data_IF_011853372848
#
_entry.id   IF_011853372848
#
_cell.length_a   1.000
_cell.length_b   1.000
_cell.length_c   1.000
_cell.angle_alpha   90.00
_cell.angle_beta   90.00
_cell.angle_gamma   90.00
#
_symmetry.space_group_name_H-M   'P 1'
#
loop_
_entity.id
_entity.type
_entity.pdbx_description
1 polymer ?
#
# COMPACT_ATOMS: atom_id res chain seq x y z
N UNK A 1 -12.97 -8.16 12.24
CA UNK A 1 -13.27 -6.95 11.38
C UNK A 1 -11.74 -6.59 10.72
N UNK A 2 -12.31 -6.19 9.19
CA UNK A 2 -10.44 -6.22 8.57
C UNK A 2 -10.08 -4.87 8.78
N UNK A 3 -8.63 -4.94 8.38
CA UNK A 3 -8.27 -3.76 8.38
C UNK A 3 -7.47 -3.36 7.06
N UNK A 4 -7.70 -1.92 6.99
CA UNK A 4 -7.71 -1.34 5.84
C UNK A 4 -6.99 -0.72 5.41
N UNK A 5 -6.05 -0.79 4.18
CA UNK A 5 -4.61 -1.09 3.72
C UNK A 5 -4.60 0.16 2.58
N UNK A 6 -3.55 1.06 2.59
CA UNK A 6 -3.74 2.18 1.54
C UNK A 6 -2.03 1.54 0.72
N UNK A 7 -2.08 1.48 -0.28
CA UNK A 7 -0.84 1.33 -0.68
C UNK A 7 -0.06 2.53 -1.64
N UNK A 8 1.12 3.21 -1.06
CA UNK A 8 1.81 4.26 -2.39
C UNK A 8 2.81 3.44 -2.79
N UNK A 9 2.46 3.35 -4.14
CA UNK A 9 3.42 2.97 -5.23
C UNK A 9 3.37 1.49 -5.80
N UNK A 10 2.96 1.26 -6.86
CA UNK A 10 2.77 -0.12 -7.44
C UNK A 10 3.83 -0.72 -7.87
N UNK A 11 5.31 -0.29 -7.76
CA UNK A 11 6.89 -0.91 -8.25
C UNK A 11 6.18 -2.46 -7.52
N UNK A 12 7.62 -3.36 -8.29
CA UNK A 12 7.75 -4.09 -7.80
C UNK A 12 7.17 -5.07 -6.49
N UNK A 13 7.74 -4.43 -5.29
CA UNK A 13 7.16 -4.90 -4.19
C UNK A 13 5.72 -4.72 -3.75
N UNK A 14 5.23 -3.34 -4.25
CA UNK A 14 3.68 -3.06 -3.77
C UNK A 14 2.79 -3.65 -4.67
N UNK A 15 3.23 -4.53 -5.76
CA UNK A 15 2.43 -5.24 -6.66
C UNK A 15 2.85 -6.24 -6.24
N UNK A 16 3.82 -7.12 -5.92
CA UNK A 16 3.96 -8.44 -4.63
C UNK A 16 3.21 -8.35 -3.60
N UNK A 17 2.75 -6.96 -3.09
CA UNK A 17 1.74 -7.39 -1.87
C UNK A 17 0.27 -7.26 -1.86
N UNK A 18 -0.16 -6.29 -3.08
CA UNK A 18 -1.66 -6.70 -3.51
C UNK A 18 -1.57 -8.33 -4.21
N UNK A 19 -0.61 -8.97 -4.75
CA UNK A 19 -0.73 -10.30 -5.25
C UNK A 19 -0.86 -11.41 -4.07
N UNK A 20 -0.37 -11.03 -3.41
CA UNK A 20 -0.05 -11.69 -2.08
C UNK A 20 -1.48 -12.01 -1.28
N UNK A 21 -1.78 -10.39 -1.30
CA UNK A 21 -3.21 -10.25 -0.12
C UNK A 21 -4.56 -11.18 -1.07
N UNK A 22 -4.50 -11.15 -2.43
CA UNK A 22 -5.10 -11.79 -3.27
C UNK A 22 -5.09 -13.00 -3.27
N UNK A 23 -3.96 -13.25 -3.60
CA UNK A 23 -3.71 -15.16 -4.01
C UNK A 23 -3.70 -15.86 -2.27
N UNK A 24 -3.40 -15.44 -1.50
CA UNK A 24 -3.49 -16.10 -0.22
C UNK A 24 -4.38 -15.39 0.29
N UNK A 25 -4.54 -16.40 1.55
CA UNK A 25 -6.15 -16.09 2.33
C UNK A 25 -5.59 -15.03 3.27
N UNK A 26 -5.77 -14.02 2.87
CA UNK A 26 -5.75 -12.93 4.09
C UNK A 26 -6.78 -12.15 3.89
N UNK A 27 -7.89 -12.89 4.66
CA UNK A 27 -9.17 -12.49 5.21
C UNK A 27 -9.40 -11.33 5.93
N UNK A 28 -8.63 -10.92 6.93
CA UNK A 28 -8.53 -9.60 7.43
C UNK A 28 -7.57 -8.44 7.35
N UNK A 29 -7.66 -8.67 5.73
CA UNK A 29 -6.88 -7.22 5.25
C UNK A 29 -7.70 -7.10 4.22
N UNK A 30 -7.85 -5.90 3.96
CA UNK A 30 -8.62 -5.08 2.80
C UNK A 30 -8.07 -3.89 2.07
N UNK A 31 -7.50 -4.23 0.69
CA UNK A 31 -6.99 -3.08 0.22
C UNK A 31 -8.01 -2.00 0.02
N UNK A 32 -8.08 -0.43 0.46
CA UNK A 32 -9.26 0.16 -0.01
C UNK A 32 -8.66 1.33 -0.96
N UNK A 33 -7.36 1.59 -0.76
CA UNK A 33 -6.68 2.76 -1.74
C UNK A 33 -5.54 2.58 -2.40
N UNK A 34 -5.42 2.74 -3.65
CA UNK A 34 -3.67 2.79 -4.32
C UNK A 34 -3.43 3.88 -4.99
N UNK A 35 -2.59 4.58 -4.45
CA UNK A 35 -1.67 5.72 -4.77
C UNK A 35 -0.39 5.54 -5.67
N UNK A 36 -0.31 5.71 -6.81
CA UNK A 36 0.87 5.41 -8.08
C UNK A 36 0.99 6.34 -9.30
N UNK A 37 2.17 6.29 -9.52
CA UNK A 37 2.27 7.83 -10.89
C UNK A 37 1.61 7.39 -11.83
N UNK A 38 1.64 6.02 -12.12
CA UNK A 38 1.28 5.67 -13.34
C UNK A 38 -0.09 5.56 -13.73
N UNK A 39 -0.60 5.87 -15.05
CA UNK A 39 -1.95 5.57 -15.10
C UNK A 39 -2.78 4.33 -14.64
N UNK A 40 -4.13 4.68 -14.77
CA UNK A 40 -4.80 3.60 -14.07
C UNK A 40 -4.40 2.23 -15.50
N UNK A 41 -4.82 2.31 -16.45
CA UNK A 41 -4.66 1.35 -17.29
C UNK A 41 -3.35 0.61 -17.36
N UNK A 42 -1.96 0.90 -17.25
CA UNK A 42 -0.65 1.00 -16.86
C UNK A 42 -1.13 0.11 -16.01
N UNK A 43 -1.14 0.71 -14.46
CA UNK A 43 -1.12 -0.53 -13.19
C UNK A 43 -1.51 -1.52 -13.16
N UNK A 44 -2.88 -1.58 -14.09
CA UNK A 44 -3.47 -2.88 -14.16
C UNK A 44 -3.03 -3.68 -14.40
N UNK A 45 -2.06 -3.38 -16.54
CA UNK A 45 -1.58 -4.19 -17.08
C UNK A 45 -0.33 -4.80 -16.09
N UNK A 46 0.48 -3.81 -15.31
CA UNK A 46 1.39 -4.63 -14.68
C UNK A 46 0.96 -5.03 -13.33
N UNK A 47 -0.57 -5.28 -13.05
CA UNK A 47 -0.87 -6.25 -11.65
C UNK A 47 -1.10 -7.61 -12.29
N UNK A 48 -1.49 -7.79 -13.48
CA UNK A 48 -2.16 -8.58 -14.41
C UNK A 48 -0.98 -9.72 -14.55
N UNK A 49 0.60 -9.18 -15.06
CA UNK A 49 1.81 -9.44 -15.30
C UNK A 49 2.37 -9.13 -14.93
N UNK A 50 3.57 -9.86 -14.29
CA UNK A 50 4.61 -9.45 -13.83
C UNK A 50 5.94 -10.67 -14.27
N UNK A 51 7.14 -9.63 -14.59
CA UNK A 51 7.82 -10.82 -15.52
C UNK A 51 8.69 -11.53 -14.41
N UNK A 52 8.50 -11.95 -13.00
CA UNK A 52 8.89 -12.35 -12.46
C UNK A 52 8.35 -13.39 -11.85
N UNK A 53 7.06 -12.99 -11.83
CA UNK A 53 5.75 -13.45 -10.93
C UNK A 53 4.90 -14.33 -11.75
N UNK A 54 4.62 -14.06 -13.37
CA UNK A 54 3.95 -14.24 -14.04
C UNK A 54 2.49 -13.73 -13.86
N UNK A 55 1.46 -14.50 -14.85
CA UNK A 55 0.22 -13.68 -14.46
C UNK A 55 -0.56 -14.25 -12.78
N UNK A 56 -1.21 -13.10 -12.55
CA UNK A 56 -2.03 -12.47 -11.55
C UNK A 56 -3.13 -13.57 -11.73
N UNK A 57 -3.63 -14.06 -10.66
CA UNK A 57 -4.59 -15.30 -11.13
C UNK A 57 -5.89 -14.87 -9.94
N UNK A 58 -6.15 -13.34 -10.55
CA UNK A 58 -7.38 -12.73 -10.32
C UNK A 58 -8.00 -12.21 -11.93
N UNK A 59 -9.25 -11.85 -11.38
CA UNK A 59 -10.02 -10.99 -11.86
C UNK A 59 -9.81 -9.83 -11.60
N UNK A 60 -8.94 -9.08 -12.32
CA UNK A 60 -9.02 -7.56 -12.36
C UNK A 60 -9.76 -6.76 -13.50
N UNK A 61 -10.45 -5.80 -13.42
CA UNK A 61 -11.22 -4.68 -14.27
C UNK A 61 -10.76 -3.35 -13.53
N UNK A 62 -11.22 -2.32 -14.30
CA UNK A 62 -11.14 -1.01 -14.59
C UNK A 62 -12.48 -0.19 -14.68
N UNK A 63 -12.82 0.30 -12.95
CA UNK A 63 -14.40 0.97 -13.12
C UNK A 63 -13.93 2.73 -12.94
N UNK A 64 -13.83 3.56 -14.01
CA UNK A 64 -13.35 4.49 -13.28
C UNK A 64 -12.56 5.15 -12.33
N UNK A 65 -12.52 6.06 -11.48
CA UNK A 65 -11.19 5.37 -10.80
C UNK A 65 -10.97 4.47 -9.90
N UNK A 66 -11.56 3.90 -9.85
CA UNK A 66 -11.25 2.21 -9.10
C UNK A 66 -10.80 0.83 -10.08
N UNK A 67 -10.27 0.58 -9.25
CA UNK A 67 -9.72 -0.99 -9.98
C UNK A 67 -10.62 -1.93 -9.13
N UNK A 68 -10.91 -3.22 -10.13
CA UNK A 68 -11.67 -3.68 -9.12
C UNK A 68 -11.36 -5.14 -9.42
N UNK A 69 -10.87 -6.11 -7.66
CA UNK A 69 -10.00 -6.97 -8.03
C UNK A 69 -10.68 -8.13 -7.17
N UNK A 70 -11.19 -9.07 -7.75
CA UNK A 70 -11.90 -10.04 -7.42
C UNK A 70 -13.22 -9.61 -6.74
N UNK A 71 -14.10 -8.70 -7.10
CA UNK A 71 -15.51 -8.31 -6.88
C UNK A 71 -15.05 -6.94 -5.61
N UNK A 72 -14.01 -6.89 -5.27
CA UNK A 72 -13.33 -5.74 -4.28
C UNK A 72 -12.82 -4.15 -4.87
N UNK A 73 -13.35 -3.48 -4.68
CA UNK A 73 -13.63 -1.85 -5.31
C UNK A 73 -12.05 -1.23 -4.59
N UNK A 74 -10.86 -0.73 -5.27
CA UNK A 74 -9.96 -0.27 -4.69
C UNK A 74 -9.80 1.09 -5.22
N UNK A 75 -10.20 2.23 -4.55
CA UNK A 75 -9.77 3.49 -4.87
C UNK A 75 -8.04 3.82 -5.98
N UNK A 76 -8.05 4.35 -7.03
CA UNK A 76 -6.91 4.47 -7.42
C UNK A 76 -6.59 5.86 -7.79
N UNK A 77 -5.64 6.82 -6.99
CA UNK A 77 -5.10 7.74 -7.15
C UNK A 77 -3.88 8.29 -8.08
N UNK A 78 -3.57 9.14 -8.73
CA UNK A 78 -2.32 9.31 -9.41
C UNK A 78 -1.42 11.31 -8.44
N UNK A 79 -1.66 10.71 -7.57
CA UNK A 79 -0.98 11.87 -6.92
C UNK A 79 1.17 11.65 -6.49
N UNK A 80 1.50 13.27 -6.74
CA UNK A 80 2.82 12.91 -6.50
C UNK A 80 3.38 13.69 -5.06
N UNK A 81 2.78 14.78 -4.18
CA UNK A 81 2.94 15.11 -2.98
C UNK A 81 2.27 14.18 -2.18
N UNK A 82 2.99 13.83 -1.19
CA UNK A 82 2.25 12.91 -0.09
C UNK A 82 1.05 13.53 0.88
N UNK A 83 1.41 15.02 0.74
CA UNK A 83 0.51 15.80 1.73
C UNK A 83 -0.66 16.08 0.91
N UNK A 84 -1.07 15.89 -0.30
CA UNK A 84 -2.29 15.66 -1.21
C UNK A 84 -3.10 14.70 -1.40
N UNK A 85 -2.47 13.26 -0.94
CA UNK A 85 -3.02 11.82 -0.44
C UNK A 85 -3.78 11.94 0.39
N UNK A 86 -5.20 11.62 0.08
CA UNK A 86 -6.13 11.33 1.14
C UNK A 86 -6.51 10.45 1.15
N UNK A 87 -5.75 9.57 2.57
CA UNK A 87 -6.51 8.53 3.27
C UNK A 87 -7.60 8.34 3.98
N UNK A 88 -7.65 9.56 4.36
CA UNK A 88 -9.15 9.28 5.34
C UNK A 88 -10.31 9.04 4.49
N UNK A 89 -10.47 9.48 3.60
CA UNK A 89 -11.36 9.65 2.41
C UNK A 89 -11.95 8.13 2.17
N UNK A 90 -10.61 7.72 2.24
CA UNK A 90 -11.15 5.58 1.99
C UNK A 90 -11.11 5.22 3.11
N UNK A 91 -11.32 5.19 4.19
CA UNK A 91 -11.07 4.62 6.00
C UNK A 91 -9.84 4.02 5.75
N UNK A 92 -8.29 4.40 5.44
CA UNK A 92 -7.21 3.54 5.21
C UNK A 92 -6.92 3.44 6.84
N UNK A 93 -6.86 2.54 7.21
CA UNK A 93 -5.79 2.42 8.83
C UNK A 93 -4.34 2.43 8.54
N UNK A 94 -3.46 1.60 7.41
CA UNK A 94 -2.47 1.61 7.36
C UNK A 94 -2.24 1.61 6.05
N UNK A 95 -0.59 2.61 5.67
CA UNK A 95 -0.40 2.75 4.61
C UNK A 95 0.94 2.54 4.49
N UNK A 96 0.82 1.51 3.53
CA UNK A 96 2.09 0.98 2.35
C UNK A 96 3.00 1.32 1.95
N UNK A 97 4.28 2.38 2.23
CA UNK A 97 4.93 3.27 1.34
C UNK A 97 6.12 2.10 0.52
N UNK A 98 6.11 2.06 -0.64
CA UNK A 98 6.29 1.19 -1.85
C UNK A 98 6.99 1.87 -2.28
N UNK A 99 7.01 3.25 -2.47
CA UNK A 99 7.96 4.07 -3.64
C UNK A 99 9.59 4.17 -3.70
N UNK A 100 9.99 3.46 -2.75
CA UNK A 100 11.29 3.67 -2.50
C UNK A 100 12.26 5.28 -2.32
N UNK A 101 11.34 6.15 -2.35
CA UNK A 101 11.60 7.44 -2.28
C UNK A 101 11.43 8.41 -0.90
N UNK A 102 10.54 7.68 -0.18
CA UNK A 102 10.46 8.12 1.12
C UNK A 102 11.12 7.92 2.23
N UNK A 103 12.22 8.29 2.74
CA UNK A 103 13.06 6.52 3.81
C UNK A 103 13.53 7.63 4.64
N UNK A 104 12.91 8.47 5.21
CA UNK A 104 13.08 9.03 6.56
C UNK A 104 11.86 9.44 7.48
N UNK A 105 11.62 9.22 8.58
CA UNK A 105 10.30 9.49 9.50
C UNK A 105 9.51 10.75 9.13
N UNK A 106 10.33 11.96 8.73
CA UNK A 106 10.08 13.29 8.38
C UNK A 106 9.12 13.32 7.25
N UNK A 107 9.42 12.62 6.54
CA UNK A 107 9.11 12.39 4.93
C UNK A 107 8.10 12.09 4.84
N UNK A 108 7.41 11.00 5.59
CA UNK A 108 6.58 9.74 5.92
C UNK A 108 4.96 10.43 6.46
N UNK A 109 5.75 11.62 7.45
CA UNK A 109 4.46 11.86 8.49
C UNK A 109 3.32 12.81 7.78
N UNK A 110 3.54 13.22 6.50
CA UNK A 110 2.18 13.58 5.39
C UNK A 110 0.79 12.44 5.74
N UNK A 111 1.59 11.32 5.63
CA UNK A 111 0.49 10.21 5.84
C UNK A 111 -0.07 9.82 6.45
N UNK A 112 0.29 9.88 8.12
CA UNK A 112 -0.24 10.21 9.06
C UNK A 112 -1.00 11.54 9.46
N UNK A 113 -0.71 12.39 8.81
CA UNK A 113 -1.10 13.72 9.14
C UNK A 113 -3.00 13.74 8.13
N UNK A 114 -3.08 12.51 6.87
CA UNK A 114 -4.10 12.50 5.80
C UNK A 114 -4.87 11.06 6.34
N UNK A 115 -4.42 10.79 7.47
CA UNK A 115 -5.38 9.83 8.05
C UNK A 115 -4.97 8.25 8.33
N UNK A 116 -3.53 8.12 7.95
CA UNK A 116 -3.47 6.76 8.43
C UNK A 116 -2.65 6.39 9.58
N UNK A 117 -2.99 5.36 10.46
CA UNK A 117 -2.70 5.50 11.76
C UNK A 117 -1.50 5.05 11.82
N UNK A 118 -1.35 3.81 11.02
CA UNK A 118 0.65 3.53 10.82
C UNK A 118 1.46 3.50 9.62
N UNK A 119 2.36 3.91 9.16
CA UNK A 119 3.03 3.88 8.10
C UNK A 119 4.10 2.47 7.90
N UNK A 120 4.03 1.43 7.07
CA UNK A 120 5.18 0.65 7.03
C UNK A 120 6.14 0.70 5.53
N UNK A 121 7.07 1.11 5.56
CA UNK A 121 8.25 1.67 4.35
C UNK A 121 8.66 0.13 3.99
N UNK A 122 8.64 -0.27 2.77
CA UNK A 122 9.17 -1.74 2.39
C UNK A 122 10.86 -1.44 2.00
N UNK A 123 11.57 -0.30 2.21
CA UNK A 123 12.77 0.13 2.26
C UNK A 123 13.27 0.88 3.58
N UNK A 124 14.53 0.46 4.07
CA UNK A 124 15.39 1.35 4.82
C UNK A 124 14.68 2.54 5.62
N UNK A 125 14.30 3.20 6.17
CA UNK A 125 14.03 4.32 6.64
C UNK A 125 14.55 4.77 7.90
N UNK A 126 15.09 5.67 8.00
CA UNK A 126 16.10 6.71 9.05
C UNK A 126 14.68 7.10 9.81
N UNK A 127 15.22 7.38 11.11
CA UNK A 127 14.61 7.84 12.07
C UNK A 127 12.83 6.98 12.46
N UNK A 128 13.28 6.08 11.93
CA UNK A 128 11.97 4.80 12.15
C UNK A 128 11.86 4.32 13.66
N UNK A 129 10.82 4.26 14.30
CA UNK A 129 10.36 3.62 15.36
C UNK A 129 10.69 2.40 15.52
N UNK A 130 11.15 1.51 14.17
CA UNK A 130 11.60 0.39 14.53
C UNK A 130 11.86 0.06 13.21
N UNK A 131 12.80 -0.65 12.73
CA UNK A 131 13.34 -1.30 11.97
C UNK A 131 13.11 -3.26 11.83
N UNK A 132 12.22 -3.30 11.16
CA UNK A 132 11.74 -4.40 10.70
C UNK A 132 12.12 -5.49 9.44
N UNK A 133 12.76 -6.59 9.77
CA UNK A 133 13.44 -7.30 8.97
C UNK A 133 12.47 -8.74 8.65
N UNK A 134 12.01 -8.68 7.45
CA UNK A 134 10.46 -9.75 7.04
C UNK A 134 10.79 -10.71 7.77
N UNK A 135 10.02 -11.50 8.34
CA UNK A 135 10.27 -13.08 9.20
C UNK A 135 11.08 -13.34 10.42
N UNK A 136 11.69 -11.86 10.59
CA UNK A 136 12.62 -11.80 11.79
C UNK A 136 12.04 -10.74 13.01
N UNK A 137 11.72 -9.44 12.63
CA UNK A 137 10.99 -8.54 13.60
C UNK A 137 9.51 -8.45 13.29
N UNK A 138 8.89 -9.46 12.85
CA UNK A 138 7.61 -9.00 12.44
C UNK A 138 6.76 -9.10 13.25
N UNK A 139 7.17 -9.52 14.76
CA UNK A 139 6.32 -9.67 15.67
C UNK A 139 6.21 -8.48 16.56
N UNK A 140 7.71 -7.50 16.38
CA UNK A 140 7.61 -6.41 16.72
C UNK A 140 6.83 -5.11 16.61
N UNK A 141 6.51 -5.44 15.06
CA UNK A 141 5.85 -4.31 14.30
C UNK A 141 4.35 -4.29 14.89
N UNK A 142 4.06 -4.57 15.08
CA UNK A 142 2.42 -4.71 15.79
C UNK A 142 2.51 -3.40 17.29
N UNK A 143 3.45 -3.02 17.56
CA UNK A 143 3.26 -1.91 18.50
C UNK A 143 3.62 -0.39 17.98
N UNK A 144 3.88 -0.46 16.33
CA UNK A 144 4.19 0.37 15.84
C UNK A 144 2.67 1.47 15.53
N UNK A 145 2.71 2.65 16.13
CA UNK A 145 1.18 3.51 16.17
C UNK A 145 2.07 4.52 15.55
N UNK A 146 0.93 5.84 14.83
CA UNK A 146 1.10 6.86 14.65
C UNK A 146 1.20 8.05 15.10
N UNK A 147 0.65 7.74 16.84
CA UNK A 147 1.30 9.33 17.27
C UNK A 147 2.51 8.77 18.17
N UNK A 148 3.11 7.26 17.89
CA UNK A 148 4.52 7.33 18.00
C UNK A 148 5.50 7.79 17.15
N UNK A 149 5.29 8.20 16.09
CA UNK A 149 6.10 9.20 15.03
C UNK A 149 6.37 10.58 15.21
#
# INVERSE_FOLDING_TARGET
MKTKIGINGLGRIGRMVVRSIFEEDHSNLKIQHINNRADIETACALLKRDSIHGKFNADISIEKSYININGNKIYYSQIDKLEEINWKNNDVDFVLECTGKFNSREKLIPHLRNGAKKVIVSAPCKNADKTIVFGVNAVSYTHLRAHET
#
